data_IF_061930526938
#
_entry.id   IF_061930526938
#
_cell.length_a   1.000
_cell.length_b   1.000
_cell.length_c   1.000
_cell.angle_alpha   90.00
_cell.angle_beta   90.00
_cell.angle_gamma   90.00
#
_symmetry.space_group_name_H-M   'P 1'
#
loop_
_entity.id
_entity.type
_entity.pdbx_description
1 polymer ?
#
# COMPACT_ATOMS: atom_id res chain seq x y z
N UNK A 1 15.93 -12.01 36.71
CA UNK A 1 15.66 -12.79 35.74
C UNK A 1 14.74 -12.12 34.88
N UNK A 2 15.56 -11.98 33.43
CA UNK A 2 15.45 -11.46 32.47
C UNK A 2 14.11 -12.37 31.42
N UNK A 3 12.67 -11.86 31.45
CA UNK A 3 12.00 -12.71 30.61
C UNK A 3 12.50 -12.89 29.35
N UNK A 4 13.24 -13.99 28.90
CA UNK A 4 13.46 -14.47 27.48
C UNK A 4 12.49 -14.28 26.89
N UNK A 5 11.71 -13.60 25.75
CA UNK A 5 10.62 -13.73 25.15
C UNK A 5 10.67 -15.00 24.17
N UNK A 6 10.19 -15.97 24.34
CA UNK A 6 10.40 -17.23 23.14
C UNK A 6 9.37 -17.13 22.02
N UNK A 7 8.32 -15.97 21.93
CA UNK A 7 7.69 -16.07 20.74
C UNK A 7 8.19 -15.60 19.69
N UNK A 8 9.90 -14.59 19.80
CA UNK A 8 10.72 -14.53 18.97
C UNK A 8 11.38 -15.69 18.10
N UNK A 9 10.52 -16.27 17.43
CA UNK A 9 11.54 -17.79 16.63
C UNK A 9 12.26 -16.70 15.36
N UNK A 10 13.27 -16.66 16.13
CA UNK A 10 14.86 -16.07 14.94
C UNK A 10 14.21 -15.00 13.76
N UNK A 11 14.00 -14.02 14.19
CA UNK A 11 13.86 -13.18 13.22
C UNK A 11 15.11 -12.88 12.45
N UNK A 12 15.12 -13.36 11.37
CA UNK A 12 16.77 -13.35 10.60
C UNK A 12 17.12 -11.77 9.51
N UNK A 13 15.89 -11.09 9.39
CA UNK A 13 15.90 -10.04 8.71
C UNK A 13 15.43 -8.70 9.73
N UNK A 14 16.65 -7.85 9.38
CA UNK A 14 16.21 -6.35 10.05
C UNK A 14 15.09 -5.71 9.96
N UNK A 15 14.55 -6.40 8.64
CA UNK A 15 13.01 -5.30 8.07
C UNK A 15 12.13 -6.04 9.15
N UNK A 16 12.28 -7.48 9.45
CA UNK A 16 10.52 -8.58 10.75
C UNK A 16 10.93 -7.36 12.14
N UNK A 17 12.49 -6.97 12.30
CA UNK A 17 12.57 -6.09 13.09
C UNK A 17 11.71 -4.44 13.19
N UNK A 18 11.64 -4.15 12.35
CA UNK A 18 11.52 -2.79 11.91
C UNK A 18 10.39 -2.72 11.53
N UNK A 19 9.14 -3.55 10.83
CA UNK A 19 8.21 -3.27 10.44
C UNK A 19 7.11 -3.83 10.86
N UNK A 20 7.71 -4.84 11.89
CA UNK A 20 6.94 -5.93 12.96
C UNK A 20 6.41 -7.03 11.48
N UNK A 21 6.15 -7.22 10.62
CA UNK A 21 5.47 -7.64 9.31
C UNK A 21 6.43 -8.97 9.10
N UNK A 22 6.03 -10.27 9.17
CA UNK A 22 6.49 -11.63 8.79
C UNK A 22 6.28 -11.98 7.04
N UNK A 23 7.41 -12.15 6.47
CA UNK A 23 7.13 -12.67 5.11
C UNK A 23 5.75 -13.12 4.68
N UNK A 24 5.07 -14.31 5.74
CA UNK A 24 3.92 -14.82 5.99
C UNK A 24 2.74 -13.59 5.49
N UNK A 25 2.72 -12.91 6.60
CA UNK A 25 1.77 -11.71 6.23
C UNK A 25 1.95 -11.11 5.53
N UNK A 26 2.75 -10.35 4.78
CA UNK A 26 3.00 -9.77 3.77
C UNK A 26 2.64 -10.93 2.44
N UNK A 27 2.84 -11.77 2.51
CA UNK A 27 2.13 -12.98 1.30
C UNK A 27 0.24 -12.50 1.53
N UNK A 28 0.12 -12.55 3.07
CA UNK A 28 -1.33 -12.66 3.10
C UNK A 28 -2.08 -11.15 2.50
N UNK A 29 -1.29 -10.32 2.73
CA UNK A 29 -2.29 -8.81 2.54
C UNK A 29 -1.33 -8.12 1.29
N UNK A 30 -0.68 -8.69 0.50
CA UNK A 30 -0.56 -8.25 -1.11
C UNK A 30 -1.66 -8.45 -1.61
N UNK A 31 -2.39 -9.25 -1.83
CA UNK A 31 -3.26 -9.23 -2.55
C UNK A 31 -4.80 -8.48 -2.40
N UNK A 32 -4.88 -7.63 -1.11
CA UNK A 32 -5.42 -7.13 -0.99
C UNK A 32 -5.00 -5.57 -0.90
N UNK A 33 -4.37 -5.41 -0.61
CA UNK A 33 -3.27 -4.02 -1.47
C UNK A 33 -3.34 -3.74 -2.61
N UNK A 34 -3.35 -4.88 -3.79
CA UNK A 34 -3.30 -4.36 -5.31
C UNK A 34 -4.98 -4.63 -5.62
N UNK A 35 -5.67 -5.25 -4.74
CA UNK A 35 -7.17 -4.95 -5.03
C UNK A 35 -7.69 -3.20 -4.51
N UNK A 36 -6.98 -3.11 -3.08
CA UNK A 36 -7.22 -1.36 -3.38
C UNK A 36 -7.24 -0.98 -4.57
N UNK A 37 -5.02 -0.89 -4.33
CA UNK A 37 -5.20 -0.12 -5.83
C UNK A 37 -5.95 -0.17 -6.82
N UNK A 38 -6.50 -1.29 -7.18
CA UNK A 38 -6.92 -1.97 -8.53
C UNK A 38 -8.44 -0.57 -8.53
N UNK A 39 -8.82 -0.73 -6.93
CA UNK A 39 -10.34 0.02 -7.16
C UNK A 39 -10.57 1.30 -7.31
N UNK A 40 -9.10 1.55 -6.38
CA UNK A 40 -8.94 3.41 -6.46
C UNK A 40 -8.64 3.99 -7.97
N UNK A 41 -7.47 3.10 -8.23
CA UNK A 41 -7.34 3.11 -9.99
C UNK A 41 -8.34 3.81 -10.86
N UNK A 42 -9.21 3.03 -10.60
CA UNK A 42 -10.89 3.07 -12.03
C UNK A 42 -11.15 4.40 -11.06
N UNK A 43 -11.44 5.04 -9.77
CA UNK A 43 -11.89 6.11 -9.69
C UNK A 43 -11.16 7.11 -9.58
N UNK A 44 -10.53 7.15 -9.79
CA UNK A 44 -9.12 7.93 -10.48
C UNK A 44 -9.10 8.41 -12.04
N UNK A 45 -9.15 7.00 -12.69
CA UNK A 45 -8.98 7.12 -14.07
C UNK A 45 -10.42 7.78 -14.39
N UNK A 46 -11.82 7.40 -14.14
CA UNK A 46 -12.85 8.09 -14.24
C UNK A 46 -12.82 9.58 -13.57
N UNK A 47 -12.15 10.47 -12.83
CA UNK A 47 -12.24 11.62 -12.31
C UNK A 47 -10.95 12.27 -13.46
N UNK A 48 -10.12 11.81 -13.86
CA UNK A 48 -8.96 12.25 -15.07
C UNK A 48 -9.47 12.15 -16.12
N UNK A 49 -10.21 11.37 -16.69
CA UNK A 49 -11.38 11.79 -18.18
C UNK A 49 -11.57 13.03 -18.02
N UNK A 50 -12.71 13.13 -16.62
CA UNK A 50 -13.09 14.32 -16.72
C UNK A 50 -12.23 15.71 -16.40
N UNK A 51 -11.35 15.17 -16.10
CA UNK A 51 -10.04 16.61 -15.97
C UNK A 51 -9.85 16.83 -17.40
N UNK A 52 -9.30 15.83 -18.01
CA UNK A 52 -8.74 15.76 -19.25
C UNK A 52 -9.99 16.53 -20.41
N UNK A 53 -11.46 16.42 -20.19
CA UNK A 53 -12.37 17.06 -21.00
C UNK A 53 -12.33 18.31 -20.37
N UNK A 54 -12.04 18.77 -19.58
CA UNK A 54 -12.03 20.41 -19.35
C UNK A 54 -13.22 20.98 -18.73
N UNK A 55 -13.80 20.36 -18.46
CA UNK A 55 -15.34 20.51 -17.41
C UNK A 55 -15.47 19.71 -16.43
N UNK A 56 -14.28 19.50 -15.57
CA UNK A 56 -13.90 19.41 -13.82
C UNK A 56 -14.37 19.87 -13.19
N UNK A 57 -15.69 19.96 -12.12
CA UNK A 57 -15.35 20.80 -11.09
C UNK A 57 -14.88 20.70 -10.21
N UNK A 58 -14.86 22.20 -9.21
CA UNK A 58 -13.82 22.03 -8.32
C UNK A 58 -13.74 20.82 -7.28
N UNK A 59 -14.70 20.34 -6.78
CA UNK A 59 -14.96 19.24 -6.27
C UNK A 59 -14.86 18.23 -6.77
N UNK A 60 -14.91 17.97 -8.27
CA UNK A 60 -14.11 16.23 -9.14
C UNK A 60 -12.86 16.47 -9.05
N UNK A 61 -12.31 17.53 -9.03
CA UNK A 61 -10.73 17.95 -8.98
C UNK A 61 -10.16 17.39 -7.32
N UNK A 62 -10.63 18.26 -6.52
CA UNK A 62 -10.57 17.41 -5.59
C UNK A 62 -9.93 15.98 -4.84
N UNK A 63 -11.34 15.52 -5.43
CA UNK A 63 -11.81 13.91 -5.00
C UNK A 63 -10.20 13.21 -6.23
N UNK A 64 -10.10 14.10 -7.23
CA UNK A 64 -8.95 13.46 -8.31
C UNK A 64 -7.31 13.41 -7.48
N UNK A 65 -7.06 14.62 -6.64
CA UNK A 65 -6.22 15.05 -5.92
C UNK A 65 -5.83 13.69 -4.72
N UNK A 66 -7.04 13.97 -4.55
CA UNK A 66 -7.49 12.81 -3.22
C UNK A 66 -6.77 11.21 -3.82
N UNK A 67 -7.82 10.83 -4.83
CA UNK A 67 -7.30 9.49 -5.31
C UNK A 67 -5.68 9.63 -5.72
N UNK A 68 -5.37 10.53 -6.26
CA UNK A 68 -3.75 10.38 -6.23
C UNK A 68 -3.00 9.99 -5.40
N UNK A 69 -3.22 10.67 -3.89
CA UNK A 69 -2.70 10.63 -2.98
C UNK A 69 -2.50 9.67 -2.41
N UNK A 70 -3.69 8.78 -2.80
CA UNK A 70 -4.31 7.53 -2.00
C UNK A 70 -3.14 6.56 -2.99
N UNK A 71 -3.46 6.86 -4.41
CA UNK A 71 -2.55 5.61 -4.92
C UNK A 71 -1.06 5.73 -5.35
N UNK A 72 -0.45 6.71 -4.60
CA UNK A 72 1.37 7.31 -4.24
C UNK A 72 1.42 6.09 -3.42
N UNK A 73 0.98 6.44 -1.99
CA UNK A 73 0.59 5.46 -1.00
C UNK A 73 0.54 3.87 -0.98
N UNK A 74 -0.38 3.57 -1.80
CA UNK A 74 -0.53 2.24 -2.17
C UNK A 74 0.13 1.74 -2.98
N UNK A 75 1.58 2.63 -3.49
CA UNK A 75 2.28 2.18 -4.73
C UNK A 75 3.24 1.44 -3.78
N UNK A 76 3.51 2.47 -3.19
CA UNK A 76 4.48 2.71 -1.66
C UNK A 76 4.54 1.42 -0.98
N UNK A 77 3.61 1.04 -0.40
CA UNK A 77 3.18 -0.02 0.22
C UNK A 77 3.52 -1.44 -0.42
N UNK A 78 2.66 -1.18 -1.47
CA UNK A 78 3.20 -2.75 -2.56
C UNK A 78 4.21 -2.75 -2.75
N UNK A 79 5.21 -1.52 -3.16
CA UNK A 79 6.40 -2.11 -3.12
C UNK A 79 7.52 -2.17 -2.36
N UNK A 80 7.23 -2.15 -1.37
CA UNK A 80 7.74 -2.25 -0.26
C UNK A 80 7.90 -3.75 0.58
N UNK A 81 6.43 -3.98 0.64
CA UNK A 81 5.89 -5.21 0.94
C UNK A 81 6.79 -6.53 -0.39
N UNK A 82 6.79 -6.17 -1.87
CA UNK A 82 7.75 -7.10 -2.34
C UNK A 82 8.93 -6.91 -2.38
N UNK A 83 9.29 -5.74 -1.58
CA UNK A 83 11.39 -6.03 -1.76
C UNK A 83 11.21 -6.95 -0.50
N UNK A 84 10.36 -7.07 0.75
CA UNK A 84 10.49 -7.64 2.26
C UNK A 84 10.41 -9.39 1.02
N UNK A 85 9.23 -9.56 0.06
CA UNK A 85 9.12 -10.82 -0.42
C UNK A 85 10.25 -10.99 -1.15
N UNK A 86 10.89 -10.52 -2.16
CA UNK A 86 12.34 -10.77 -2.47
C UNK A 86 13.24 -11.33 -1.49
N UNK A 87 13.56 -10.27 -0.69
CA UNK A 87 15.30 -11.21 0.23
C UNK A 87 14.57 -12.42 0.71
#
# INVERSE_FOLDING_TARGET
MSYIDYTRSSSNSAYEMTVCMTKKECKTLLPFFRTAYKNIRKKYDRYEDIHEGGEATEKQENLRMKYTEELGDLESIISEIETILKQ
#
